data_IF_770286368236
#
_entry.id   IF_770286368236
#
_cell.length_a   1.000
_cell.length_b   1.000
_cell.length_c   1.000
_cell.angle_alpha   90.00
_cell.angle_beta   90.00
_cell.angle_gamma   90.00
#
_symmetry.space_group_name_H-M   'P 1'
#
loop_
_entity.id
_entity.type
_entity.pdbx_description
1 polymer ?
#
# COMPACT_ATOMS: atom_id res chain seq x y z
N UNK A 1 -25.65 -26.89 14.99
CA UNK A 1 -25.12 -25.07 14.44
C UNK A 1 -25.35 -25.44 12.88
N UNK A 2 -26.10 -24.47 12.12
CA UNK A 2 -26.21 -24.28 11.13
C UNK A 2 -25.05 -24.11 9.65
N UNK A 3 -24.54 -24.94 8.84
CA UNK A 3 -23.47 -24.64 7.94
C UNK A 3 -23.73 -23.55 7.76
N UNK A 4 -23.13 -22.16 7.47
CA UNK A 4 -22.99 -20.83 6.79
C UNK A 4 -22.79 -21.40 5.45
N UNK A 5 -23.96 -20.30 4.46
CA UNK A 5 -23.95 -20.58 3.25
C UNK A 5 -22.46 -19.93 2.53
N UNK A 6 -21.99 -20.45 1.63
CA UNK A 6 -20.15 -19.96 0.94
C UNK A 6 -20.41 -18.95 0.99
N UNK A 7 -21.47 -17.90 0.56
CA UNK A 7 -21.68 -16.31 0.42
C UNK A 7 -21.59 -15.93 1.79
N UNK A 8 -22.11 -15.93 2.59
CA UNK A 8 -22.06 -15.58 4.40
C UNK A 8 -20.35 -16.00 5.00
N UNK A 9 -19.81 -17.03 4.43
CA UNK A 9 -18.87 -16.91 4.85
C UNK A 9 -17.66 -16.30 4.02
N UNK A 10 -18.03 -16.18 3.29
CA UNK A 10 -17.30 -15.09 2.24
C UNK A 10 -17.15 -13.41 2.56
N UNK A 11 -18.17 -12.94 2.87
CA UNK A 11 -18.69 -11.95 3.59
C UNK A 11 -17.87 -11.58 4.87
N UNK A 12 -18.43 -12.62 5.59
CA UNK A 12 -17.71 -12.55 7.57
C UNK A 12 -16.42 -12.57 7.42
N UNK A 13 -15.46 -13.23 6.52
CA UNK A 13 -13.79 -13.51 6.20
C UNK A 13 -13.78 -11.79 5.32
N UNK A 14 -14.41 -11.24 4.75
CA UNK A 14 -14.20 -9.72 3.93
C UNK A 14 -14.04 -8.80 5.02
N UNK A 15 -14.97 -9.01 5.58
CA UNK A 15 -15.37 -8.26 6.80
C UNK A 15 -14.44 -8.42 7.90
N UNK A 16 -14.16 -9.58 8.21
CA UNK A 16 -12.98 -9.63 9.29
C UNK A 16 -11.61 -9.24 8.93
N UNK A 17 -11.03 -9.49 7.51
CA UNK A 17 -10.54 -9.00 7.03
C UNK A 17 -10.17 -7.48 7.05
N UNK A 18 -11.09 -6.89 6.39
CA UNK A 18 -11.32 -5.40 6.63
C UNK A 18 -11.23 -4.88 7.98
N UNK A 19 -11.64 -5.05 8.73
CA UNK A 19 -11.44 -4.61 10.04
C UNK A 19 -10.10 -4.77 10.44
N UNK A 20 -9.40 -5.44 10.58
CA UNK A 20 -8.31 -6.18 11.17
C UNK A 20 -6.90 -5.02 10.43
N UNK A 21 -7.64 -4.87 8.77
CA UNK A 21 -6.29 -3.57 8.15
C UNK A 21 -6.80 -2.33 8.88
N UNK A 22 -8.02 -1.91 8.77
CA UNK A 22 -8.39 -0.83 9.36
C UNK A 22 -7.57 -0.58 10.76
N UNK A 23 -7.49 -1.81 11.60
CA UNK A 23 -6.85 -1.20 13.11
C UNK A 23 -5.48 -1.59 12.72
N UNK A 24 -4.95 -2.60 12.09
CA UNK A 24 -3.69 -2.50 11.55
C UNK A 24 -2.90 -1.36 10.75
N UNK A 25 -3.46 -0.85 10.22
CA UNK A 25 -2.93 0.39 9.01
C UNK A 25 -3.13 1.79 9.90
N UNK A 26 -4.10 1.68 10.82
CA UNK A 26 -4.83 2.63 11.90
C UNK A 26 -3.21 2.79 12.97
N UNK A 27 -2.95 1.33 13.43
CA UNK A 27 -1.45 1.45 14.46
C UNK A 27 -0.55 1.82 13.99
N UNK A 28 -0.47 1.67 12.48
CA UNK A 28 0.89 2.07 12.12
C UNK A 28 0.93 3.16 11.02
N UNK A 29 -0.17 4.07 11.41
CA UNK A 29 -0.51 5.23 10.66
C UNK A 29 0.71 6.35 11.23
N UNK A 30 1.11 6.46 12.73
CA UNK A 30 1.83 7.09 12.55
C UNK A 30 3.46 7.21 12.17
N UNK A 31 3.93 5.72 12.26
CA UNK A 31 5.51 5.68 11.85
C UNK A 31 5.33 6.01 9.93
N UNK A 32 4.64 5.57 9.48
CA UNK A 32 3.95 6.17 8.01
C UNK A 32 4.12 7.02 7.58
N UNK A 33 3.20 8.32 8.37
CA UNK A 33 2.98 9.29 8.41
C UNK A 33 4.85 10.39 8.69
N UNK A 34 5.59 9.43 9.60
CA UNK A 34 6.56 10.08 9.86
C UNK A 34 7.86 10.16 8.54
N UNK A 35 7.90 8.51 8.16
CA UNK A 35 8.42 8.41 6.94
C UNK A 35 8.08 9.02 5.74
N UNK A 36 6.94 9.77 5.16
CA UNK A 36 6.42 9.87 4.16
C UNK A 36 7.06 12.29 4.59
N UNK A 37 6.96 12.17 5.59
CA UNK A 37 7.89 13.74 5.98
C UNK A 37 8.93 13.59 5.71
N UNK A 38 9.53 12.50 6.29
CA UNK A 38 11.21 12.32 6.03
C UNK A 38 12.04 12.13 4.63
N UNK A 39 10.81 11.59 4.40
CA UNK A 39 11.28 10.86 2.82
C UNK A 39 11.13 11.93 1.50
N UNK A 40 10.00 13.06 1.71
CA UNK A 40 9.31 14.52 0.83
C UNK A 40 10.15 15.39 1.93
N UNK A 41 10.57 15.52 2.58
CA UNK A 41 11.34 17.00 3.57
C UNK A 41 12.04 17.92 2.44
N UNK A 42 12.91 17.59 1.01
CA UNK A 42 13.25 18.13 0.77
C UNK A 42 12.38 18.93 -0.71
N UNK A 43 11.29 18.35 -0.58
CA UNK A 43 10.27 18.95 -1.73
C UNK A 43 9.48 20.10 -1.27
N UNK A 44 9.21 19.64 0.68
CA UNK A 44 8.32 20.57 1.42
C UNK A 44 9.80 21.74 1.60
N UNK A 45 11.06 21.38 1.57
CA UNK A 45 11.49 23.07 1.70
C UNK A 45 11.38 23.24 0.57
N UNK A 46 11.66 23.47 -0.71
CA UNK A 46 11.41 23.54 -2.31
C UNK A 46 10.17 24.58 -1.90
N UNK A 47 8.94 24.32 -1.63
CA UNK A 47 7.88 24.87 -1.32
C UNK A 47 7.45 25.59 -0.12
N UNK A 48 8.25 25.33 0.72
CA UNK A 48 8.44 26.60 1.85
C UNK A 48 7.54 26.41 2.83
N UNK A 49 7.29 24.80 2.84
CA UNK A 49 6.56 24.27 4.18
C UNK A 49 6.75 23.84 4.97
N UNK A 50 8.51 24.06 5.06
CA UNK A 50 9.48 23.21 5.93
C UNK A 50 10.47 23.71 5.67
N UNK A 51 11.32 24.79 7.00
CA UNK A 51 11.77 25.94 7.11
C UNK A 51 13.31 25.39 7.38
N UNK A 52 13.43 24.15 8.29
CA UNK A 52 14.58 23.37 8.56
C UNK A 52 14.37 21.70 8.17
N UNK A 53 15.65 21.18 7.73
CA UNK A 53 15.59 19.60 7.73
C UNK A 53 15.47 18.66 8.58
N UNK A 54 14.35 17.61 8.61
CA UNK A 54 14.18 17.04 9.75
C UNK A 54 15.87 15.89 10.49
N UNK A 55 16.15 16.08 11.26
CA UNK A 55 17.57 15.34 11.67
C UNK A 55 17.85 13.90 11.43
N UNK A 56 16.29 13.65 12.15
CA UNK A 56 16.23 11.97 12.09
C UNK A 56 14.95 11.69 12.49
N UNK A 57 14.78 10.26 12.78
CA UNK A 57 13.19 9.80 13.20
C UNK A 57 12.66 10.62 14.23
N UNK A 58 13.43 10.46 15.46
CA UNK A 58 12.80 11.35 16.08
C UNK A 58 12.58 12.76 16.60
N UNK A 59 13.79 13.53 15.96
CA UNK A 59 13.39 14.90 15.54
C UNK A 59 12.06 15.13 14.96
N UNK A 60 11.97 13.93 13.85
CA UNK A 60 10.55 14.62 12.92
C UNK A 60 9.31 14.56 13.63
N UNK A 61 9.29 13.07 14.68
CA UNK A 61 8.49 13.08 15.76
C UNK A 61 7.93 13.72 16.75
N UNK A 62 8.98 14.37 17.15
CA UNK A 62 9.13 15.55 18.56
C UNK A 62 8.77 16.65 18.12
N UNK A 63 8.88 17.20 16.39
CA UNK A 63 8.26 18.83 15.92
C UNK A 63 6.88 18.40 15.76
N UNK A 64 6.63 17.19 14.96
CA UNK A 64 4.96 16.99 14.70
C UNK A 64 4.45 17.19 15.91
N UNK A 65 4.75 16.57 16.63
CA UNK A 65 4.39 16.36 18.23
C UNK A 65 3.68 17.95 18.73
N UNK A 66 4.82 18.50 18.74
CA UNK A 66 4.87 19.88 19.67
C UNK A 66 4.22 20.80 18.32
N UNK A 67 4.09 20.83 17.15
CA UNK A 67 3.89 21.74 16.28
C UNK A 67 2.28 21.38 15.74
N UNK A 68 1.71 20.46 15.35
CA UNK A 68 0.74 20.17 15.16
C UNK A 68 -0.06 19.62 16.35
N UNK A 69 0.12 18.76 17.22
CA UNK A 69 -0.01 18.08 18.14
C UNK A 69 -0.59 16.23 17.81
N UNK A 70 -1.11 15.76 18.66
CA UNK A 70 -0.76 14.04 18.82
C UNK A 70 -1.89 13.31 17.16
N UNK A 71 -3.10 14.16 17.29
CA UNK A 71 -4.01 14.01 16.10
C UNK A 71 -3.52 14.09 14.78
N UNK A 72 -2.39 14.44 14.71
CA UNK A 72 -2.12 14.86 13.25
C UNK A 72 -1.19 13.91 12.91
N UNK A 73 -0.91 12.65 13.39
CA UNK A 73 -0.06 11.96 13.05
C UNK A 73 -1.13 10.85 11.99
N UNK A 74 -1.72 10.76 12.01
CA UNK A 74 -3.34 10.12 11.56
C UNK A 74 -3.72 11.04 10.39
N UNK A 75 -3.01 11.67 9.90
CA UNK A 75 -3.16 12.46 8.87
C UNK A 75 -3.06 11.91 7.52
N UNK A 76 -3.89 11.93 6.66
CA UNK A 76 -3.81 10.95 5.22
C UNK A 76 -4.04 9.74 5.57
N UNK A 77 -4.30 9.24 6.78
CA UNK A 77 -5.07 7.64 7.50
C UNK A 77 -6.52 7.32 6.33
N UNK A 78 -7.03 8.48 6.48
CA UNK A 78 -8.16 8.18 5.10
C UNK A 78 -8.25 7.51 4.29
N UNK A 79 -7.28 8.02 3.64
CA UNK A 79 -7.21 7.76 2.44
C UNK A 79 -6.81 6.27 2.11
N UNK A 80 -5.92 5.78 3.19
CA UNK A 80 -5.62 4.63 3.17
C UNK A 80 -6.49 3.68 3.63
N UNK A 81 -7.24 3.93 4.58
CA UNK A 81 -8.41 2.92 4.61
C UNK A 81 -9.62 3.18 3.62
N UNK A 82 -9.87 3.54 3.38
CA UNK A 82 -10.84 3.70 1.55
C UNK A 82 -10.40 3.01 1.01
N UNK A 83 -9.34 2.89 0.74
CA UNK A 83 -8.24 2.23 -0.44
C UNK A 83 -8.33 0.95 -0.35
N UNK A 84 -8.15 0.84 1.15
CA UNK A 84 -8.56 -0.93 1.24
C UNK A 84 -9.28 -1.78 0.56
N UNK A 85 -11.11 -0.99 0.64
CA UNK A 85 -11.79 -1.87 0.27
C UNK A 85 -11.67 -2.04 -1.68
N UNK A 86 -11.68 -0.90 -2.45
CA UNK A 86 -11.38 -0.99 -3.60
C UNK A 86 -10.55 -1.94 -3.52
N UNK A 87 -8.99 -1.93 -3.34
CA UNK A 87 -8.23 -2.57 -3.78
C UNK A 87 -8.39 -4.07 -3.48
N UNK A 88 -8.86 -4.39 -2.09
CA UNK A 88 -9.34 -5.77 -2.15
C UNK A 88 -10.49 -6.31 -3.48
N UNK A 89 -11.26 -5.59 -3.53
CA UNK A 89 -12.29 -5.85 -4.94
C UNK A 89 -11.89 -6.05 -6.30
N UNK A 90 -10.93 -5.32 -6.45
CA UNK A 90 -10.26 -5.32 -8.03
C UNK A 90 -9.11 -6.27 -7.59
N UNK A 91 -8.50 -6.65 -6.54
CA UNK A 91 -7.42 -7.81 -6.43
C UNK A 91 -8.32 -9.16 -6.98
N UNK A 92 -9.45 -9.28 -5.99
CA UNK A 92 -10.81 -10.44 -5.90
C UNK A 92 -11.11 -10.44 -7.94
N UNK A 93 -11.41 -8.97 -8.53
CA UNK A 93 -11.83 -9.33 -9.54
C UNK A 93 -10.69 -9.52 -11.12
N UNK A 94 -9.63 -8.73 -11.14
CA UNK A 94 -8.58 -9.04 -12.13
C UNK A 94 -7.48 -10.20 -11.67
N UNK A 95 -7.32 -10.84 -10.01
CA UNK A 95 -6.41 -11.72 -9.89
C UNK A 95 -6.90 -13.21 -11.06
N UNK A 96 -8.38 -13.56 -11.34
CA UNK A 96 -8.78 -14.70 -12.17
C UNK A 96 -8.79 -14.35 -13.54
N UNK A 97 -8.89 -13.21 -14.17
CA UNK A 97 -8.96 -12.73 -15.17
C UNK A 97 -7.25 -13.02 -15.85
N UNK A 98 -6.27 -11.82 -15.52
CA UNK A 98 -5.20 -11.88 -15.68
C UNK A 98 -4.55 -13.18 -15.83
N UNK A 99 -4.86 -13.98 -14.22
CA UNK A 99 -4.20 -15.70 -14.79
C UNK A 99 -5.17 -16.33 -15.70
N UNK A 100 -5.55 -16.16 -16.32
CA UNK A 100 -6.01 -16.57 -17.30
C UNK A 100 -5.79 -16.29 -18.91
N UNK A 101 -5.32 -15.04 -18.81
CA UNK A 101 -4.37 -14.70 -19.90
C UNK A 101 -3.16 -14.97 -20.20
N UNK A 102 -2.38 -14.83 -18.97
CA UNK A 102 -0.56 -15.42 -18.64
C UNK A 102 -0.66 -16.91 -18.39
N UNK A 103 -1.79 -17.67 -18.20
CA UNK A 103 -1.52 -18.55 -17.63
C UNK A 103 -0.66 -19.73 -17.72
N UNK A 104 0.78 -19.52 -17.82
CA UNK A 104 1.56 -20.58 -18.31
C UNK A 104 1.23 -21.46 -16.70
N UNK A 105 1.99 -23.18 -16.86
CA UNK A 105 2.27 -24.32 -16.20
C UNK A 105 3.73 -24.39 -15.78
N UNK A 106 4.22 -24.18 -14.72
CA UNK A 106 5.65 -24.45 -14.28
C UNK A 106 6.23 -25.72 -15.09
N UNK A 107 5.05 -26.61 -15.13
CA UNK A 107 5.80 -27.99 -15.54
C UNK A 107 5.75 -28.13 -17.03
N UNK A 108 4.92 -27.24 -17.49
CA UNK A 108 4.71 -27.39 -19.21
C UNK A 108 5.88 -26.74 -19.80
N UNK A 109 5.84 -25.16 -19.66
CA UNK A 109 6.51 -24.17 -20.49
C UNK A 109 7.70 -23.90 -19.96
N UNK A 110 8.17 -24.29 -18.83
CA UNK A 110 9.48 -24.16 -18.13
C UNK A 110 9.71 -22.72 -17.08
N UNK A 111 10.71 -22.96 -16.08
CA UNK A 111 10.33 -21.78 -15.18
C UNK A 111 10.49 -20.47 -15.47
N UNK A 112 11.92 -20.01 -16.72
CA UNK A 112 11.32 -18.58 -16.98
C UNK A 112 10.13 -18.35 -17.66
N UNK A 113 9.75 -18.61 -18.36
CA UNK A 113 8.62 -18.20 -19.16
C UNK A 113 7.17 -18.50 -17.86
N UNK A 114 6.67 -19.31 -17.24
CA UNK A 114 5.90 -19.26 -16.05
C UNK A 114 6.35 -18.01 -15.23
N UNK A 115 7.70 -17.56 -14.62
CA UNK A 115 8.12 -16.62 -14.19
C UNK A 115 7.54 -15.21 -15.01
N UNK A 116 8.27 -14.88 -15.74
CA UNK A 116 7.79 -13.62 -16.97
C UNK A 116 6.48 -13.62 -16.82
N UNK A 117 5.57 -14.73 -17.39
CA UNK A 117 4.16 -14.57 -17.03
C UNK A 117 3.28 -14.24 -16.04
N UNK A 118 4.23 -14.27 -14.64
CA UNK A 118 3.49 -14.11 -13.69
C UNK A 118 3.77 -12.98 -13.29
N UNK A 119 4.93 -12.51 -13.38
CA UNK A 119 5.50 -10.64 -13.30
C UNK A 119 4.59 -10.23 -13.95
N UNK A 120 4.45 -10.61 -15.41
CA UNK A 120 3.45 -9.61 -16.43
C UNK A 120 2.08 -9.28 -16.26
N UNK A 121 1.45 -10.60 -15.76
CA UNK A 121 0.19 -11.00 -15.15
C UNK A 121 -0.43 -10.21 -14.01
N UNK A 122 0.21 -9.82 -12.56
CA UNK A 122 0.70 -9.64 -11.50
C UNK A 122 0.65 -7.71 -11.68
N UNK A 123 1.86 -7.78 -12.77
CA UNK A 123 2.25 -6.22 -13.12
C UNK A 123 0.87 -5.58 -13.96
N UNK A 124 0.49 -6.04 -14.43
CA UNK A 124 -0.91 -5.75 -15.66
C UNK A 124 -2.02 -5.68 -14.36
N UNK A 125 -2.42 -6.41 -13.70
CA UNK A 125 -3.32 -6.46 -12.75
C UNK A 125 -3.00 -5.28 -11.47
N UNK A 126 -1.86 -5.39 -10.86
CA UNK A 126 -1.63 -4.23 -10.31
C UNK A 126 -1.60 -2.55 -11.22
N UNK A 127 -1.32 -2.57 -12.10
CA UNK A 127 -1.85 -1.51 -13.02
C UNK A 127 -2.78 -1.15 -13.42
N UNK A 128 -3.69 -1.99 -13.55
CA UNK A 128 -5.08 -1.77 -13.64
C UNK A 128 -5.54 -1.63 -12.52
N UNK A 129 -5.37 -1.70 -11.43
CA UNK A 129 -5.66 -1.85 -10.18
C UNK A 129 -5.22 -0.05 -9.65
N UNK A 130 -4.03 -0.08 -10.28
CA UNK A 130 -3.87 1.55 -10.02
C UNK A 130 -4.32 2.26 -10.75
N UNK A 131 -4.66 2.21 -11.81
CA UNK A 131 -5.32 3.25 -12.89
C UNK A 131 -6.88 3.26 -12.11
N UNK A 132 -7.32 2.90 -11.15
CA UNK A 132 -8.78 3.54 -10.12
C UNK A 132 -8.33 3.91 -9.23
N UNK A 133 -6.77 3.35 -8.79
CA UNK A 133 -7.19 4.07 -7.12
C UNK A 133 -5.80 4.61 -6.89
N UNK A 134 -4.66 5.31 -8.19
CA UNK A 134 -3.40 5.91 -7.75
C UNK A 134 -3.67 7.17 -7.37
N UNK A 135 -5.16 7.97 -7.56
CA UNK A 135 -5.55 9.35 -7.20
C UNK A 135 -5.70 9.29 -5.22
N UNK A 136 -6.48 8.11 -5.04
CA UNK A 136 -6.38 8.06 -3.25
C UNK A 136 -5.04 7.84 -2.89
N UNK A 137 -4.25 7.19 -3.34
CA UNK A 137 -2.81 6.82 -3.07
C UNK A 137 -1.92 8.38 -3.43
N UNK A 138 -2.49 9.50 -4.67
CA UNK A 138 -1.78 10.48 -4.02
C UNK A 138 -2.40 11.67 -3.23
N UNK A 139 -3.77 11.15 -2.94
CA UNK A 139 -4.36 12.54 -2.29
C UNK A 139 -3.88 11.70 -0.56
N UNK A 140 -3.74 10.55 -0.87
CA UNK A 140 -2.87 10.42 1.05
C UNK A 140 -1.55 10.76 1.02
N UNK A 141 -0.88 11.09 -0.19
CA UNK A 141 0.91 11.12 -0.08
C UNK A 141 0.56 12.84 0.65
N UNK A 142 -0.43 13.76 -0.99
CA UNK A 142 -0.22 15.08 0.05
C UNK A 142 -0.84 15.49 0.83
N UNK A 143 -1.87 14.83 1.62
CA UNK A 143 -2.22 15.18 2.99
C UNK A 143 -1.48 14.28 3.87
N UNK A 144 -0.56 13.33 4.17
CA UNK A 144 0.14 12.91 4.86
C UNK A 144 1.46 14.18 4.59
N UNK A 145 2.00 14.47 3.59
CA UNK A 145 3.26 15.28 3.57
C UNK A 145 2.71 16.74 4.19
N UNK A 146 1.56 17.33 4.39
CA UNK A 146 0.74 18.37 4.42
C UNK A 146 1.13 18.83 6.06
N UNK A 147 2.43 19.26 6.05
CA UNK A 147 3.02 19.84 7.96
C UNK A 147 2.94 21.52 7.84
N UNK A 148 2.83 21.61 9.16
CA UNK A 148 2.53 23.10 9.67
C UNK A 148 3.83 23.47 10.42
N UNK A 149 4.40 24.08 10.36
CA UNK A 149 6.10 24.19 11.26
C UNK A 149 5.23 25.33 11.83
N UNK A 150 4.04 26.69 11.81
CA UNK A 150 3.77 27.79 12.04
C UNK A 150 2.68 27.47 13.17
N UNK A 151 2.47 27.79 14.45
CA UNK A 151 1.56 27.56 15.43
C UNK A 151 0.29 28.72 14.92
N UNK A 152 0.92 29.97 15.02
CA UNK A 152 0.41 31.38 15.34
C UNK A 152 -0.14 31.88 14.10
N UNK A 153 -0.14 31.58 12.29
CA UNK A 153 -0.55 31.63 11.17
C UNK A 153 -0.08 30.73 9.99
N UNK A 154 -0.20 29.38 10.52
CA UNK A 154 0.73 28.77 9.85
C UNK A 154 -0.74 27.71 9.14
N UNK A 155 -1.72 27.87 8.31
CA UNK A 155 -2.72 26.90 8.19
C UNK A 155 -2.30 25.79 7.20
N UNK A 156 -2.74 24.21 7.77
CA UNK A 156 -2.95 23.46 6.76
C UNK A 156 -2.74 23.74 4.90
N UNK A 157 -2.03 23.30 3.87
CA UNK A 157 -2.80 23.80 2.70
C UNK A 157 -3.91 22.83 2.61
N UNK A 158 -4.46 21.85 3.36
CA UNK A 158 -5.36 21.27 2.82
C UNK A 158 -5.99 21.26 3.83
N UNK A 159 -7.78 21.03 3.71
CA UNK A 159 -8.41 21.18 4.74
C UNK A 159 -9.06 19.45 5.31
N UNK A 160 -8.83 18.54 4.31
CA UNK A 160 -8.78 17.43 4.33
C UNK A 160 -8.83 16.52 2.85
N UNK A 161 -9.19 15.16 2.67
CA UNK A 161 -9.32 14.63 1.48
C UNK A 161 -10.29 15.25 0.68
N UNK A 162 -11.01 15.59 0.55
CA UNK A 162 -12.07 16.60 -0.40
C UNK A 162 -11.29 17.49 -1.18
N UNK A 163 -10.60 18.49 -0.08
CA UNK A 163 -10.21 19.66 -0.27
C UNK A 163 -8.55 19.69 -0.86
N UNK A 164 -7.85 18.19 -1.04
CA UNK A 164 -7.01 17.73 -2.04
C UNK A 164 -7.44 18.04 -2.93
N UNK A 165 -8.64 17.11 -3.91
CA UNK A 165 -9.26 16.68 -4.90
C UNK A 165 -9.05 18.46 -5.47
N UNK A 166 -10.28 18.80 -5.00
CA UNK A 166 -10.71 19.91 -5.12
C UNK A 166 -9.38 21.40 -5.86
N UNK A 167 -8.42 21.10 -4.69
CA UNK A 167 -7.72 22.07 -5.19
C UNK A 167 -6.51 21.90 -6.12
N UNK A 168 -6.18 20.12 -6.28
CA UNK A 168 -5.55 19.43 -7.80
C UNK A 168 -6.36 19.87 -8.29
N UNK A 169 -7.35 19.34 -8.91
CA UNK A 169 -8.30 19.18 -9.95
C UNK A 169 -8.78 20.91 -10.62
N UNK A 170 -8.65 21.65 -9.78
CA UNK A 170 -8.59 23.32 -9.93
C UNK A 170 -7.20 23.89 -10.70
N UNK A 171 -6.03 23.19 -10.36
CA UNK A 171 -4.69 23.33 -10.75
C UNK A 171 -4.09 22.67 -11.82
N UNK A 172 -4.25 21.62 -11.71
CA UNK A 172 -3.23 20.84 -12.97
C UNK A 172 -4.30 20.04 -13.40
N UNK A 173 -5.72 19.64 -13.01
CA UNK A 173 -6.47 18.83 -13.98
C UNK A 173 -6.28 17.73 -13.41
N UNK A 174 -7.26 16.50 -13.87
CA UNK A 174 -6.94 15.23 -13.77
C UNK A 174 -5.60 15.16 -14.03
N UNK A 175 -4.85 15.08 -14.77
CA UNK A 175 -3.39 15.05 -14.76
C UNK A 175 -2.49 14.76 -13.77
N UNK A 176 -2.85 16.46 -12.95
CA UNK A 176 -2.01 16.50 -11.54
C UNK A 176 -2.32 15.37 -10.60
N UNK A 177 -3.71 14.57 -10.57
CA UNK A 177 -4.07 13.03 -10.22
C UNK A 177 -3.13 11.74 -10.50
N UNK A 178 -2.67 11.58 -11.47
CA UNK A 178 -1.52 10.91 -12.06
C UNK A 178 -0.03 11.06 -11.91
N UNK A 179 0.12 12.20 -11.68
CA UNK A 179 1.74 12.72 -11.73
C UNK A 179 2.63 11.76 -11.27
N UNK A 180 3.33 10.98 -11.62
CA UNK A 180 4.10 9.93 -11.47
C UNK A 180 3.73 8.43 -11.64
N UNK A 181 2.59 8.29 -11.93
CA UNK A 181 1.61 6.82 -12.24
C UNK A 181 2.67 5.96 -13.26
N UNK A 182 3.23 6.51 -14.20
CA UNK A 182 4.75 5.28 -14.87
C UNK A 182 5.69 4.98 -13.91
N UNK A 183 6.37 5.51 -13.32
CA UNK A 183 7.17 5.79 -12.56
C UNK A 183 6.93 4.54 -11.36
N UNK A 184 5.49 4.79 -10.89
CA UNK A 184 4.69 3.73 -9.80
C UNK A 184 4.75 2.42 -10.61
N UNK A 185 4.30 2.23 -11.76
CA UNK A 185 4.02 1.09 -12.54
C UNK A 185 5.38 0.29 -12.46
N UNK A 186 6.07 0.86 -13.07
CA UNK A 186 7.46 0.17 -12.96
C UNK A 186 7.98 -0.34 -11.77
N UNK A 187 7.84 0.80 -10.32
CA UNK A 187 8.14 0.48 -9.15
C UNK A 187 7.18 -1.01 -8.79
N UNK A 188 6.12 -1.25 -8.72
CA UNK A 188 5.35 -2.30 -8.84
C UNK A 188 6.30 -3.93 -9.34
N UNK A 189 6.15 -3.24 -10.48
CA UNK A 189 6.97 -4.69 -11.68
C UNK A 189 7.96 -5.00 -10.97
N UNK A 190 9.08 -4.39 -10.65
CA UNK A 190 10.56 -4.68 -9.99
C UNK A 190 10.00 -4.80 -8.68
N UNK A 191 9.36 -4.59 -7.73
CA UNK A 191 8.99 -4.93 -6.49
C UNK A 191 8.14 -6.57 -6.86
N UNK A 192 7.51 -6.91 -7.50
CA UNK A 192 6.73 -8.04 -7.70
C UNK A 192 7.97 -9.16 -8.48
N UNK A 193 8.85 -8.77 -8.88
CA UNK A 193 9.93 -9.32 -9.74
C UNK A 193 10.90 -10.17 -8.45
N UNK A 194 11.48 -8.75 -8.16
CA UNK A 194 12.57 -9.31 -7.03
C UNK A 194 11.52 -10.28 -5.81
N UNK A 195 10.77 -9.85 -5.24
CA UNK A 195 9.65 -10.71 -4.39
C UNK A 195 9.51 -12.21 -4.87
N UNK A 196 9.16 -12.43 -6.14
CA UNK A 196 8.93 -13.83 -6.78
C UNK A 196 10.40 -14.32 -6.50
N UNK A 197 11.58 -13.79 -7.15
CA UNK A 197 12.69 -14.19 -7.40
C UNK A 197 13.67 -14.58 -5.93
N UNK A 198 13.47 -14.01 -4.98
CA UNK A 198 14.05 -14.28 -3.57
C UNK A 198 12.77 -15.05 -2.96
N UNK A 199 11.65 -15.15 -2.76
CA UNK A 199 10.94 -16.10 -2.12
C UNK A 199 11.16 -17.41 -2.80
N UNK A 200 11.38 -17.60 -4.02
CA UNK A 200 11.57 -18.89 -4.89
C UNK A 200 12.67 -19.14 -4.80
N UNK A 201 14.26 -18.77 -4.62
CA UNK A 201 15.78 -18.87 -4.07
C UNK A 201 15.17 -19.21 -2.61
N UNK A 202 14.40 -18.35 -1.46
CA UNK A 202 15.14 -18.62 -0.25
C UNK A 202 13.95 -20.08 0.46
N UNK A 203 13.48 -20.09 -0.37
CA UNK A 203 11.94 -21.11 -0.07
C UNK A 203 12.59 -22.62 0.20
N UNK A 204 13.21 -23.20 -1.22
CA UNK A 204 14.05 -24.31 -1.01
C UNK A 204 15.43 -24.47 0.15
N UNK A 205 15.91 -23.45 0.09
CA UNK A 205 17.12 -23.24 1.40
C UNK A 205 16.91 -23.57 2.56
N UNK A 206 15.98 -22.49 3.12
CA UNK A 206 15.28 -22.45 4.20
C UNK A 206 14.15 -23.59 4.51
N UNK A 207 13.56 -24.11 3.70
CA UNK A 207 12.58 -25.21 3.71
C UNK A 207 13.15 -26.91 3.43
N UNK A 208 14.24 -27.13 3.13
CA UNK A 208 14.92 -28.35 3.27
C UNK A 208 14.74 -29.35 4.97
N UNK A 209 14.22 -29.93 5.12
CA UNK A 209 14.40 -31.17 6.19
C UNK A 209 13.56 -30.61 7.60
N UNK A 210 13.48 -31.03 8.63
CA UNK A 210 12.59 -31.33 9.54
C UNK A 210 11.60 -29.86 10.32
N UNK A 211 11.63 -28.50 9.42
CA UNK A 211 11.02 -27.85 9.76
C UNK A 211 9.20 -28.04 9.11
N UNK A 212 9.04 -28.62 8.19
CA UNK A 212 7.77 -29.12 7.82
C UNK A 212 6.52 -29.78 9.18
N UNK A 213 7.37 -30.31 10.15
CA UNK A 213 6.47 -31.01 10.76
C UNK A 213 5.67 -30.52 11.85
N UNK A 214 6.72 -29.38 12.99
CA UNK A 214 6.60 -29.21 14.27
C UNK A 214 6.22 -27.61 14.63
N UNK A 215 6.07 -26.91 13.70
CA UNK A 215 5.98 -25.58 14.37
C UNK A 215 4.77 -25.13 12.98
N UNK A 216 4.33 -25.71 12.30
CA UNK A 216 3.75 -24.92 11.32
C UNK A 216 1.92 -25.09 11.05
N UNK A 217 1.44 -24.61 12.48
CA UNK A 217 -0.43 -24.51 12.25
C UNK A 217 -0.19 -22.82 12.02
N UNK A 218 0.49 -22.44 12.89
CA UNK A 218 0.28 -21.10 13.59
C UNK A 218 1.24 -20.25 12.21
N UNK A 219 2.35 -20.55 11.89
CA UNK A 219 3.33 -20.03 10.44
C UNK A 219 2.32 -20.72 9.14
N UNK A 220 1.63 -21.63 9.07
CA UNK A 220 1.41 -21.73 7.83
C UNK A 220 -0.46 -21.06 7.55
N UNK A 221 -0.61 -20.53 8.73
CA UNK A 221 -1.84 -19.36 9.06
C UNK A 221 -1.23 -18.23 8.87
N UNK A 222 0.20 -17.59 9.32
CA UNK A 222 0.63 -16.51 8.91
C UNK A 222 1.38 -16.31 7.80
N UNK A 223 1.54 -17.80 6.87
CA UNK A 223 1.78 -17.99 5.73
C UNK A 223 0.46 -17.91 4.20
N UNK A 224 -0.18 -17.83 5.10
CA UNK A 224 -1.70 -18.00 4.69
C UNK A 224 -2.50 -16.53 4.27
N UNK A 225 -2.12 -15.69 5.31
CA UNK A 225 -2.33 -14.36 5.96
C UNK A 225 -1.78 -13.83 4.99
N UNK A 226 -0.15 -14.23 5.12
CA UNK A 226 0.65 -13.43 3.97
C UNK A 226 0.79 -13.78 2.62
N UNK A 227 0.01 -14.51 2.15
CA UNK A 227 -0.09 -15.34 1.13
C UNK A 227 -1.44 -14.63 0.15
N UNK A 228 -2.47 -14.30 1.44
CA UNK A 228 -3.32 -12.46 0.93
C UNK A 228 -2.41 -12.02 0.76
N UNK A 229 -1.52 -11.17 1.37
CA UNK A 229 -1.03 -10.23 1.30
C UNK A 229 0.43 -10.69 0.68
N UNK A 230 0.39 -11.92 -0.06
CA UNK A 230 1.26 -11.59 -1.83
C UNK A 230 1.34 -11.35 -2.84
N UNK A 231 -0.27 -10.64 -2.78
CA UNK A 231 -0.70 -10.16 -3.85
C UNK A 231 -1.70 -8.85 -3.70
N UNK A 232 -1.00 -7.90 -2.81
CA UNK A 232 -1.32 -6.51 -2.13
C UNK A 232 -0.22 -5.97 -2.46
#
# INVERSE_FOLDING_TARGET
MGAKSKSEKFSAEFVMGGAAAIVSKSAAAPIERVKLLLQNQGEMIKRGQLKTPYTGVRDCFKRVFREEGLFSFWRGNQANIIRYFPTQAFNFAFKGYFKGLFGCSKEKDGYIKWFTANVASGSAAGATTSLFLYHLDYARTRLGTDYRECPINGQHQFRGLFDVYRKTLSSDGILGLYRGFGVSIMGISLYRGMYFGIYDTMKPIILVGSFEVTHLPLLGDLARVLSVRKWT
#
